data_IF_300468382108
#
_entry.id   IF_300468382108
#
_cell.length_a   1.000
_cell.length_b   1.000
_cell.length_c   1.000
_cell.angle_alpha   90.00
_cell.angle_beta   90.00
_cell.angle_gamma   90.00
#
_symmetry.space_group_name_H-M   'P 1'
#
loop_
_entity.id
_entity.type
_entity.pdbx_description
1 polymer ?
#
# COMPACT_ATOMS: atom_id res chain seq x y z
N UNK A 1 32.69 -59.84 1.27
CA UNK A 1 31.02 -60.74 0.51
C UNK A 1 30.36 -59.34 1.53
N UNK A 2 30.57 -59.45 2.99
CA UNK A 2 29.39 -58.43 3.41
C UNK A 2 29.46 -56.76 3.74
N UNK A 3 30.29 -55.90 2.67
CA UNK A 3 30.50 -54.83 2.54
C UNK A 3 29.82 -54.42 1.34
N UNK A 4 29.27 -55.55 0.48
CA UNK A 4 28.39 -55.12 -0.83
C UNK A 4 27.02 -55.32 -0.02
N UNK A 5 26.62 -55.95 0.30
CA UNK A 5 25.42 -55.94 1.07
C UNK A 5 24.70 -54.84 2.00
N UNK A 6 26.42 -54.32 2.41
CA UNK A 6 25.73 -52.88 4.00
C UNK A 6 25.63 -51.63 2.85
N UNK A 7 26.21 -51.77 1.53
CA UNK A 7 26.16 -50.49 0.80
C UNK A 7 24.40 -50.72 0.44
N UNK A 8 24.06 -51.99 -0.76
CA UNK A 8 22.84 -51.54 -1.17
C UNK A 8 21.65 -51.66 -0.09
N UNK A 9 22.00 -52.32 1.45
CA UNK A 9 21.05 -51.47 2.49
C UNK A 9 20.87 -50.15 2.64
N UNK A 10 21.78 -49.31 2.67
CA UNK A 10 22.06 -47.93 2.45
C UNK A 10 21.53 -47.32 0.79
N UNK A 11 22.00 -47.71 -0.03
CA UNK A 11 21.19 -47.22 -1.59
C UNK A 11 19.72 -46.97 -1.44
N UNK A 12 19.40 -48.39 -0.97
CA UNK A 12 17.55 -48.16 -1.00
C UNK A 12 16.61 -46.63 -0.19
N UNK A 13 17.39 -46.64 1.29
CA UNK A 13 16.74 -45.64 1.88
C UNK A 13 16.63 -44.38 1.22
N UNK A 14 17.92 -43.85 0.48
CA UNK A 14 18.64 -42.79 -0.11
C UNK A 14 18.00 -42.67 -0.97
N UNK A 15 17.35 -43.13 -1.79
CA UNK A 15 16.71 -43.47 -3.29
C UNK A 15 15.24 -43.04 -2.40
N UNK A 16 14.93 -43.79 -2.03
CA UNK A 16 13.15 -43.40 -1.20
C UNK A 16 13.45 -41.95 -0.71
N UNK A 17 14.33 -41.38 0.34
CA UNK A 17 14.58 -40.00 0.49
C UNK A 17 14.54 -38.59 -0.56
N UNK A 18 15.10 -39.33 -1.73
CA UNK A 18 15.45 -38.53 -2.96
C UNK A 18 14.40 -38.46 -3.35
N UNK A 19 13.36 -39.41 -3.48
CA UNK A 19 12.35 -39.57 -3.99
C UNK A 19 11.20 -38.97 -3.48
N UNK A 20 11.02 -39.15 -2.08
CA UNK A 20 10.10 -38.12 -1.51
C UNK A 20 10.58 -36.91 -1.22
N UNK A 21 11.99 -36.31 -1.27
CA UNK A 21 11.92 -34.85 -1.49
C UNK A 21 12.00 -34.16 -2.56
N UNK A 22 11.87 -35.20 -3.91
CA UNK A 22 11.43 -34.75 -5.26
C UNK A 22 9.87 -34.44 -5.32
N UNK A 23 8.91 -35.35 -4.67
CA UNK A 23 7.71 -34.94 -4.51
C UNK A 23 7.15 -34.55 -3.38
N UNK A 24 8.18 -33.48 -2.71
CA UNK A 24 8.11 -32.73 -1.69
C UNK A 24 7.86 -31.56 -2.34
N UNK A 25 8.98 -31.03 -2.97
CA UNK A 25 9.08 -29.92 -3.86
C UNK A 25 8.30 -29.88 -4.93
N UNK A 26 7.54 -30.98 -5.74
CA UNK A 26 6.90 -30.63 -6.71
C UNK A 26 5.43 -30.51 -6.08
N UNK A 27 4.91 -30.72 -4.90
CA UNK A 27 4.00 -30.71 -4.16
C UNK A 27 3.78 -29.11 -3.55
N UNK A 28 4.86 -28.84 -3.33
CA UNK A 28 5.51 -27.28 -2.37
C UNK A 28 4.94 -26.48 -3.49
N UNK A 29 5.98 -26.84 -4.75
CA UNK A 29 5.61 -26.03 -5.91
C UNK A 29 3.86 -25.67 -6.53
N UNK A 30 2.97 -26.70 -6.77
CA UNK A 30 2.02 -26.59 -6.68
C UNK A 30 1.34 -25.68 -6.10
N UNK A 31 1.26 -26.19 -4.63
CA UNK A 31 0.73 -25.42 -3.41
C UNK A 31 0.72 -24.00 -3.97
N UNK A 32 2.23 -23.52 -3.79
CA UNK A 32 2.16 -21.64 -4.15
C UNK A 32 1.56 -21.36 -5.62
N UNK A 33 1.62 -22.38 -6.26
CA UNK A 33 0.65 -22.07 -6.95
C UNK A 33 -1.00 -21.58 -7.50
N UNK A 34 -1.27 -22.77 -6.79
CA UNK A 34 -2.95 -22.67 -6.60
C UNK A 34 -2.87 -21.48 -5.41
N UNK A 35 -2.11 -21.38 -4.46
CA UNK A 35 -2.08 -20.16 -3.61
C UNK A 35 -2.27 -18.46 -4.20
N UNK A 36 -1.30 -18.58 -5.25
CA UNK A 36 -1.56 -17.54 -6.20
C UNK A 36 -2.51 -17.25 -6.87
N UNK A 37 -3.55 -18.61 -7.49
CA UNK A 37 -4.29 -18.53 -8.09
C UNK A 37 -5.69 -17.86 -6.67
N UNK A 38 -5.86 -18.66 -5.76
CA UNK A 38 -6.58 -18.28 -4.84
C UNK A 38 -6.74 -16.99 -4.05
N UNK A 39 -5.23 -16.22 -4.15
CA UNK A 39 -5.27 -14.80 -3.76
C UNK A 39 -5.71 -13.62 -5.14
N UNK A 40 -5.38 -13.86 -6.03
CA UNK A 40 -5.94 -13.62 -7.12
C UNK A 40 -7.23 -13.42 -7.89
N UNK A 41 -8.18 -14.89 -7.41
CA UNK A 41 -9.89 -14.71 -7.43
C UNK A 41 -10.32 -13.88 -5.72
N UNK A 42 -9.57 -14.20 -4.67
CA UNK A 42 -10.30 -13.42 -3.80
C UNK A 42 -10.21 -11.46 -4.10
N UNK A 43 -9.01 -11.86 -4.52
CA UNK A 43 -8.62 -10.26 -5.08
C UNK A 43 -9.98 -9.86 -5.93
N UNK A 44 -10.36 -10.47 -6.94
CA UNK A 44 -11.32 -10.60 -8.08
C UNK A 44 -12.54 -10.37 -7.33
N UNK A 45 -13.10 -11.08 -6.06
CA UNK A 45 -14.20 -10.98 -5.50
C UNK A 45 -14.19 -9.92 -4.55
N UNK A 46 -13.25 -9.51 -4.13
CA UNK A 46 -12.94 -8.26 -2.61
C UNK A 46 -14.06 -7.66 -2.96
N UNK A 47 -14.68 -6.77 -1.87
CA UNK A 47 -16.10 -6.19 -1.99
C UNK A 47 -15.69 -4.99 -2.60
N UNK A 48 -14.90 -4.14 -2.12
CA UNK A 48 -14.36 -3.09 -2.60
C UNK A 48 -13.85 -2.49 -4.26
N UNK A 49 -13.67 -4.01 -4.80
CA UNK A 49 -14.03 -3.60 -6.29
C UNK A 49 -15.21 -3.78 -6.97
N UNK A 50 -16.46 -4.00 -5.96
CA UNK A 50 -17.43 -3.69 -6.49
C UNK A 50 -18.27 -2.22 -5.86
N UNK A 51 -17.79 -1.58 -5.35
CA UNK A 51 -17.93 -0.58 -4.54
C UNK A 51 -18.36 0.90 -5.78
N UNK A 52 -19.40 1.34 -6.02
CA UNK A 52 -19.73 2.55 -6.73
C UNK A 52 -18.47 3.69 -6.86
N UNK A 53 -18.12 4.06 -7.29
CA UNK A 53 -16.85 5.20 -7.15
C UNK A 53 -17.36 6.05 -5.96
N UNK A 54 -18.26 6.32 -6.07
CA UNK A 54 -18.78 7.54 -4.95
C UNK A 54 -18.59 6.88 -3.50
N UNK A 55 -19.50 5.92 -3.88
CA UNK A 55 -19.19 5.10 -2.10
C UNK A 55 -17.79 5.28 -1.48
N UNK A 56 -16.80 4.59 -2.89
CA UNK A 56 -15.46 4.64 -2.40
C UNK A 56 -14.99 6.09 -1.81
N UNK A 57 -15.47 7.14 -3.13
CA UNK A 57 -14.97 8.28 -2.66
C UNK A 57 -15.26 8.89 -1.37
N UNK A 58 -16.29 8.24 -0.91
CA UNK A 58 -16.71 8.84 0.10
C UNK A 58 -16.45 8.23 1.46
N UNK A 59 -15.44 6.69 1.37
CA UNK A 59 -15.02 6.42 2.46
C UNK A 59 -13.63 6.97 2.31
N UNK A 60 -13.07 7.31 1.28
CA UNK A 60 -11.83 8.09 1.31
C UNK A 60 -11.69 9.93 1.84
N UNK A 61 -12.72 10.14 1.69
CA UNK A 61 -13.17 11.48 2.98
C UNK A 61 -12.77 11.33 4.21
N UNK A 62 -13.82 10.33 4.40
CA UNK A 62 -14.35 9.56 5.70
C UNK A 62 -12.74 8.98 6.73
N UNK A 63 -11.83 8.51 6.05
CA UNK A 63 -10.29 8.17 6.19
C UNK A 63 -9.50 9.52 6.70
N UNK A 64 -9.68 10.37 5.50
CA UNK A 64 -8.72 11.55 5.50
C UNK A 64 -9.34 12.02 6.77
N UNK A 65 -10.46 12.06 7.01
CA UNK A 65 -11.07 12.83 8.27
C UNK A 65 -10.78 12.64 9.49
N UNK A 66 -10.59 11.44 9.62
CA UNK A 66 -10.16 10.66 10.72
C UNK A 66 -9.01 10.29 11.16
N UNK A 67 -7.55 10.59 10.04
CA UNK A 67 -6.09 10.66 9.63
C UNK A 67 -6.09 11.84 10.73
N UNK A 68 -6.59 12.94 10.49
CA UNK A 68 -6.17 14.30 10.69
C UNK A 68 -6.93 14.43 12.02
N UNK A 69 -8.09 14.04 12.72
CA UNK A 69 -8.32 14.10 14.16
C UNK A 69 -7.35 12.81 15.43
N UNK A 70 -6.89 11.72 14.69
CA UNK A 70 -5.97 11.04 15.31
C UNK A 70 -4.53 11.14 15.20
N UNK A 71 -3.49 12.64 14.65
CA UNK A 71 -2.27 12.77 14.35
C UNK A 71 -2.21 13.38 15.47
N UNK A 72 -1.34 12.51 16.71
CA UNK A 72 -1.09 13.15 17.62
C UNK A 72 0.57 12.43 18.32
N UNK A 73 0.82 11.41 17.43
CA UNK A 73 2.03 10.63 17.73
C UNK A 73 2.54 10.04 16.81
N UNK A 74 3.90 10.11 16.10
CA UNK A 74 4.36 10.38 15.18
C UNK A 74 4.33 10.46 13.59
N UNK A 75 4.10 11.80 13.03
CA UNK A 75 3.58 12.07 11.50
C UNK A 75 4.33 11.19 10.46
N UNK A 76 3.90 10.59 9.56
CA UNK A 76 3.98 9.86 8.24
C UNK A 76 4.48 10.99 7.23
N UNK A 77 5.36 11.00 6.53
CA UNK A 77 5.97 12.14 5.37
C UNK A 77 4.40 12.44 4.43
N UNK A 78 4.15 13.28 3.95
CA UNK A 78 3.10 14.05 3.25
C UNK A 78 3.02 13.19 2.18
N UNK A 79 3.50 12.20 1.26
CA UNK A 79 3.54 11.35 0.76
C UNK A 79 2.75 10.24 0.45
N UNK A 80 2.42 9.79 2.41
CA UNK A 80 2.05 8.78 2.74
C UNK A 80 0.49 9.05 3.04
N UNK A 81 0.63 10.74 3.58
CA UNK A 81 -1.03 10.73 3.73
C UNK A 81 -2.17 10.86 2.35
N UNK A 82 -3.48 10.52 2.87
CA UNK A 82 -4.60 10.83 1.71
C UNK A 82 -4.41 12.40 1.24
N UNK A 83 -4.50 13.09 -0.14
CA UNK A 83 -5.08 12.00 -0.74
C UNK A 83 -4.31 11.21 -1.42
N UNK A 84 -2.69 11.44 -1.51
CA UNK A 84 -1.43 10.78 -2.36
C UNK A 84 -1.50 9.03 -2.07
N UNK A 85 -1.70 8.47 -0.64
CA UNK A 85 -2.14 7.26 -0.42
C UNK A 85 -3.41 6.46 -1.47
N UNK A 86 -4.35 6.96 -1.74
CA UNK A 86 -5.19 6.58 -2.80
C UNK A 86 -5.01 6.17 -4.22
N UNK A 87 -4.27 6.85 -4.90
CA UNK A 87 -3.24 7.10 -5.95
C UNK A 87 -2.68 5.97 -6.08
N UNK A 88 -2.02 5.41 -5.48
CA UNK A 88 -1.10 4.09 -5.13
C UNK A 88 -1.34 3.12 -5.57
N UNK A 89 -2.82 2.63 -4.55
CA UNK A 89 -3.03 1.13 -4.08
C UNK A 89 -3.79 0.85 -5.89
N UNK A 90 -4.68 1.29 -6.38
CA UNK A 90 -4.79 0.54 -7.82
C UNK A 90 -5.32 1.22 -8.81
N UNK A 91 -5.60 1.25 -10.26
CA UNK A 91 -5.74 1.97 -11.10
C UNK A 91 -7.39 2.30 -10.65
N UNK A 92 -8.02 1.65 -10.16
CA UNK A 92 -9.44 1.87 -9.74
C UNK A 92 -9.56 2.87 -8.61
N UNK A 93 -9.10 2.84 -7.53
CA UNK A 93 -8.95 3.58 -6.91
C UNK A 93 -8.24 4.89 -7.41
N UNK A 94 -7.03 4.85 -7.79
CA UNK A 94 -6.27 6.13 -8.67
C UNK A 94 -7.56 6.96 -9.44
N UNK A 95 -8.09 6.26 -10.13
CA UNK A 95 -9.01 7.56 -10.81
C UNK A 95 -10.06 7.62 -10.41
N UNK A 96 -10.43 6.89 -9.05
CA UNK A 96 -11.96 7.80 -8.05
C UNK A 96 -11.22 8.46 -7.39
N UNK A 97 -9.87 8.60 -6.62
CA UNK A 97 -8.99 9.62 -6.16
C UNK A 97 -9.14 10.64 -6.88
N UNK A 98 -8.63 10.47 -7.92
CA UNK A 98 -8.39 11.76 -9.10
C UNK A 98 -9.53 12.76 -8.83
N UNK A 99 -10.58 11.97 -9.66
CA UNK A 99 -12.44 12.29 -10.08
C UNK A 99 -12.49 13.14 -8.52
N UNK A 100 -12.36 13.08 -7.26
CA UNK A 100 -13.00 13.56 -6.17
C UNK A 100 -12.51 14.81 -5.62
N UNK A 101 -12.71 15.96 -6.11
CA UNK A 101 -12.13 16.98 -5.78
C UNK A 101 -12.11 17.31 -4.32
N UNK A 102 -13.21 16.83 -3.41
CA UNK A 102 -13.18 17.30 -1.72
C UNK A 102 -12.00 16.63 -1.63
N UNK A 103 -11.45 15.41 -2.16
CA UNK A 103 -10.04 14.50 -1.37
C UNK A 103 -9.17 16.01 -1.56
N UNK A 104 -9.15 16.65 -2.20
CA UNK A 104 -8.01 17.57 -2.84
C UNK A 104 -7.86 18.79 -2.29
N UNK A 105 -9.21 18.99 -1.52
CA UNK A 105 -9.77 20.35 -0.69
C UNK A 105 -8.81 20.66 0.58
N UNK A 106 -8.66 19.20 1.49
CA UNK A 106 -7.75 18.84 2.11
C UNK A 106 -6.46 18.51 2.28
N UNK A 107 -5.45 19.04 3.00
CA UNK A 107 -3.94 18.58 3.12
C UNK A 107 -3.71 19.35 4.52
N UNK A 108 -2.34 18.59 4.86
CA UNK A 108 -1.74 19.18 6.01
C UNK A 108 -0.64 19.83 5.01
N UNK A 109 -0.24 21.33 6.44
CA UNK A 109 1.10 21.22 5.84
C UNK A 109 1.85 21.42 7.72
N UNK A 110 3.27 20.61 7.65
CA UNK A 110 3.92 20.53 8.44
C UNK A 110 5.06 21.60 8.16
N UNK A 111 4.99 22.41 9.55
CA UNK A 111 6.39 23.42 9.17
C UNK A 111 7.27 23.54 9.46
N UNK A 112 7.15 22.88 10.18
CA UNK A 112 8.45 22.20 10.60
C UNK A 112 9.67 21.28 10.19
N UNK A 113 8.67 20.30 9.62
CA UNK A 113 9.32 19.34 8.60
C UNK A 113 9.82 19.82 7.16
N UNK A 114 8.57 21.11 6.94
CA UNK A 114 8.63 21.15 5.43
C UNK A 114 9.60 22.88 5.71
N UNK A 115 10.06 23.34 6.48
CA UNK A 115 11.11 25.00 6.63
C UNK A 115 12.18 24.19 7.78
N UNK A 116 12.46 23.07 8.20
CA UNK A 116 13.70 23.10 9.25
C UNK A 116 14.70 22.05 8.54
N UNK A 117 14.97 21.90 6.42
CA UNK A 117 15.95 21.33 6.30
C UNK A 117 16.42 22.09 5.29
N UNK A 118 17.40 22.71 5.39
CA UNK A 118 18.70 23.94 4.56
C UNK A 118 18.79 23.17 3.20
N UNK A 119 18.20 21.52 2.92
CA UNK A 119 18.21 21.34 1.83
C UNK A 119 17.23 21.40 0.75
N UNK A 120 16.98 22.63 -0.22
CA UNK A 120 16.15 23.25 -0.80
C UNK A 120 14.99 22.75 -1.83
N UNK A 121 15.50 21.20 -1.84
CA UNK A 121 14.58 20.27 -2.78
C UNK A 121 13.34 19.87 -1.86
N UNK A 122 13.45 19.97 -0.67
CA UNK A 122 12.14 19.02 0.37
C UNK A 122 11.02 20.13 0.11
N UNK A 123 11.64 21.73 0.40
CA UNK A 123 10.61 22.97 0.20
C UNK A 123 9.84 22.79 -1.28
N UNK A 124 10.63 22.45 -2.29
CA UNK A 124 9.92 22.14 -3.51
C UNK A 124 8.56 21.55 -3.73
N UNK A 125 9.28 20.21 -3.10
CA UNK A 125 8.29 18.95 -2.98
C UNK A 125 6.67 19.38 -2.43
N UNK A 126 6.70 20.22 -1.27
CA UNK A 126 5.67 20.51 -0.87
C UNK A 126 4.92 21.39 -1.36
N UNK A 127 5.44 22.51 -2.00
CA UNK A 127 5.02 23.81 -2.53
C UNK A 127 4.30 22.70 -3.95
N UNK A 128 4.95 21.82 -4.68
CA UNK A 128 4.34 21.33 -5.67
C UNK A 128 3.49 20.68 -5.24
N UNK A 129 3.17 19.54 -4.52
CA UNK A 129 2.04 18.95 -3.74
C UNK A 129 1.02 20.03 -3.58
N UNK A 130 1.28 20.78 -2.90
CA UNK A 130 0.08 21.76 -2.40
C UNK A 130 -0.49 22.50 -3.43
N UNK A 131 0.32 22.94 -4.29
CA UNK A 131 0.00 23.42 -6.08
C UNK A 131 -0.41 22.67 -6.56
N UNK A 132 -0.64 21.13 -6.40
CA UNK A 132 -1.54 20.01 -7.20
C UNK A 132 -2.93 20.13 -6.85
N UNK A 133 -2.49 19.69 -5.22
CA UNK A 133 -4.18 19.93 -4.19
C UNK A 133 -4.92 21.13 -4.73
N UNK A 134 -4.51 22.33 -4.98
CA UNK A 134 -5.33 23.62 -5.04
C UNK A 134 -5.97 22.87 -6.99
N UNK A 135 -5.01 22.64 -7.57
CA UNK A 135 -5.36 22.56 -8.94
C UNK A 135 -6.32 21.61 -9.19
N UNK A 136 -6.50 20.59 -7.95
CA UNK A 136 -7.41 19.52 -8.27
C UNK A 136 -8.72 19.73 -7.85
N UNK A 137 -8.72 20.41 -6.20
CA UNK A 137 -10.21 20.67 -5.51
C UNK A 137 -10.87 21.82 -6.17
N UNK A 138 -10.51 22.15 -7.50
CA UNK A 138 -11.29 22.96 -8.07
C UNK A 138 -11.50 24.60 -7.43
N UNK A 139 -12.74 25.47 -7.98
CA UNK A 139 -12.70 26.44 -7.97
C UNK A 139 -13.98 26.65 -6.78
N UNK A 140 -14.80 25.29 -6.83
CA UNK A 140 -15.78 25.17 -5.82
C UNK A 140 -16.15 24.74 -4.40
N UNK A 141 -14.74 23.99 -3.75
CA UNK A 141 -14.85 23.10 -2.75
C UNK A 141 -13.80 24.17 -1.95
N UNK A 142 -14.66 24.39 -0.30
CA UNK A 142 -13.65 25.43 0.61
C UNK A 142 -12.67 24.77 0.47
N UNK A 143 -11.61 25.01 0.64
CA UNK A 143 -10.39 24.65 1.09
C UNK A 143 -10.29 24.50 2.84
N UNK A 144 -9.67 23.44 3.71
CA UNK A 144 -9.62 22.84 5.00
C UNK A 144 -7.73 22.55 4.51
N UNK A 145 -7.32 23.43 4.71
CA UNK A 145 -5.99 23.65 5.47
C UNK A 145 -5.53 23.58 7.05
N UNK A 146 -5.02 22.34 7.03
CA UNK A 146 -4.65 21.82 8.65
C UNK A 146 -3.13 22.05 8.35
N UNK A 147 -2.61 23.09 9.24
CA UNK A 147 -1.18 23.86 9.84
C UNK A 147 -0.79 22.89 11.33
N UNK A 148 -0.11 22.09 10.93
CA UNK A 148 0.51 21.65 12.04
C UNK A 148 2.03 22.52 12.49
N UNK A 149 1.94 22.83 13.81
CA UNK A 149 2.98 23.60 14.11
C UNK A 149 3.83 22.65 15.80
N UNK A 150 5.06 22.18 15.29
CA UNK A 150 5.53 21.76 16.58
C UNK A 150 5.20 22.46 18.15
N UNK A 151 4.72 21.62 18.57
CA UNK A 151 4.96 22.05 20.37
C UNK A 151 6.55 21.71 20.88
N UNK A 152 6.52 23.30 20.80
CA UNK A 152 8.66 23.10 21.48
C UNK A 152 8.47 22.73 22.97
#
# INVERSE_FOLDING_TARGET
METRLAISYIDEPESQIALLDETTTSLQFRRTDLLKSVKTHKAILAPVRRLPSEILGEIFLFVLSATFRLSTVAKPPMTQHAPWLFTRICRHWSAVALTTPALWSIFLLDLDQDFVDPNRAVHTGAVSLTKLCLERSGRNVPLNVHILQGET
#
